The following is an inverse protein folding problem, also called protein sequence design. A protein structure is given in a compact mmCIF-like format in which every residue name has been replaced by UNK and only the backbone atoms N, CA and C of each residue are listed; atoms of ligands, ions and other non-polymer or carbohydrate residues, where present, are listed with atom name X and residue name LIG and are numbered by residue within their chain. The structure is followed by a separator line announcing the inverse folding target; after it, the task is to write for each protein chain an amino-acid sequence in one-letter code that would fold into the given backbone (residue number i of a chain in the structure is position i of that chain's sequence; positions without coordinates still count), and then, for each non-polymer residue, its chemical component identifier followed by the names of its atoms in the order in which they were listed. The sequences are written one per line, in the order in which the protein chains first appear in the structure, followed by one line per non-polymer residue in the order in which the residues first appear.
data_IF_040334408289
#
_entry.id   IF_040334408289
#
_cell.length_a   1.000
_cell.length_b   1.000
_cell.length_c   1.000
_cell.angle_alpha   90.00
_cell.angle_beta   90.00
_cell.angle_gamma   90.00
#
_symmetry.space_group_name_H-M   'P 1'
#
loop_
_entity.id
_entity.type
_entity.pdbx_description
1 polymer ?
#
# COMPACT_ATOMS: atom_id res chain seq x y z
N UNK A 1 -3.45 8.04 -27.37
CA UNK A 1 -2.49 7.37 -26.15
C UNK A 1 -1.44 7.25 -26.45
N UNK A 2 -0.85 7.49 -25.43
CA UNK A 2 0.54 7.55 -25.15
C UNK A 2 1.02 6.16 -24.53
N UNK A 3 1.57 5.07 -24.90
CA UNK A 3 1.75 4.11 -24.85
C UNK A 3 3.49 4.33 -24.09
N UNK A 4 3.67 4.60 -22.77
CA UNK A 4 5.23 4.32 -22.45
C UNK A 4 5.48 3.43 -22.92
N UNK A 5 6.81 3.16 -23.02
CA UNK A 5 7.47 2.17 -23.38
C UNK A 5 7.65 1.32 -22.63
N UNK A 6 7.56 0.10 -21.82
CA UNK A 6 8.09 -1.15 -21.16
C UNK A 6 9.42 -1.03 -21.46
N UNK A 7 10.60 -0.84 -21.42
CA UNK A 7 11.54 -1.53 -21.30
C UNK A 7 11.81 -2.47 -21.42
N UNK A 8 11.93 -3.70 -22.42
CA UNK A 8 11.88 -5.03 -22.62
C UNK A 8 12.16 -5.66 -21.52
N UNK A 9 11.40 -6.33 -20.76
CA UNK A 9 11.66 -7.24 -19.54
C UNK A 9 11.47 -7.10 -17.71
N UNK A 10 11.90 -5.95 -17.83
CA UNK A 10 11.52 -5.36 -15.86
C UNK A 10 10.57 -4.73 -15.83
N UNK A 11 9.64 -5.32 -14.72
CA UNK A 11 9.13 -4.05 -14.31
C UNK A 11 9.02 -3.54 -12.85
N UNK A 12 8.89 -2.27 -13.24
CA UNK A 12 8.90 -1.33 -11.83
C UNK A 12 8.38 -2.47 -10.54
N UNK A 13 7.74 -2.93 -11.02
CA UNK A 13 7.22 -4.28 -9.50
C UNK A 13 7.83 -5.06 -8.60
N UNK A 14 9.40 -5.13 -9.99
CA UNK A 14 10.22 -6.45 -9.78
C UNK A 14 11.32 -6.20 -8.52
N UNK A 15 11.45 -4.99 -8.52
CA UNK A 15 12.44 -4.38 -7.89
C UNK A 15 11.58 -3.57 -6.56
N UNK A 16 10.32 -3.45 -6.53
CA UNK A 16 10.09 -2.62 -5.84
C UNK A 16 9.45 -3.35 -3.94
N UNK A 17 9.92 -3.17 -2.95
CA UNK A 17 9.88 -3.42 -1.88
C UNK A 17 9.11 -3.83 -1.22
N UNK A 18 8.69 -5.16 -0.74
CA UNK A 18 7.19 -5.77 -0.43
C UNK A 18 6.25 -5.10 0.48
N UNK A 19 6.60 -4.29 0.98
CA UNK A 19 5.79 -3.19 1.58
C UNK A 19 5.13 -1.97 1.01
N UNK A 20 5.44 -1.53 -0.23
CA UNK A 20 5.33 -0.78 -1.25
C UNK A 20 4.37 -1.10 -2.38
N UNK A 21 4.96 -2.39 -2.55
CA UNK A 21 3.73 -3.57 -3.75
C UNK A 21 2.29 -3.81 -2.90
N UNK A 22 2.58 -4.26 -1.68
CA UNK A 22 1.37 -4.24 -0.46
C UNK A 22 0.77 -2.93 -0.84
N UNK A 23 1.04 -1.61 -0.82
CA UNK A 23 0.72 -0.60 -0.39
C UNK A 23 -0.05 -0.43 -2.19
N UNK A 24 0.68 -0.61 -2.81
CA UNK A 24 0.18 -0.36 -4.23
C UNK A 24 -1.36 -0.94 -4.60
N UNK A 25 -0.78 -2.50 -4.55
CA UNK A 25 -2.31 -3.27 -4.70
C UNK A 25 -3.83 -2.78 -3.57
N UNK A 26 -3.36 -2.27 -2.62
CA UNK A 26 -4.41 -1.80 -1.76
C UNK A 26 -4.59 -0.66 -2.30
N UNK A 27 -4.20 0.64 -2.92
CA UNK A 27 -4.23 1.58 -3.29
C UNK A 27 -5.24 1.00 -4.54
N UNK A 28 -4.73 0.08 -5.70
CA UNK A 28 -5.37 -0.67 -6.58
C UNK A 28 -6.72 -0.87 -6.63
N UNK A 29 -7.01 -1.83 -5.28
CA UNK A 29 -8.35 -1.95 -4.79
C UNK A 29 -9.07 -0.84 -4.56
N UNK A 30 -8.48 0.45 -3.60
CA UNK A 30 -9.09 1.05 -3.67
C UNK A 30 -9.67 2.27 -5.25
N UNK A 31 -8.88 2.03 -5.54
CA UNK A 31 -9.30 2.65 -6.72
C UNK A 31 -10.53 1.64 -8.20
N UNK A 32 -10.41 0.85 -8.27
CA UNK A 32 -11.29 -0.28 -8.05
C UNK A 32 -12.65 0.12 -7.89
N UNK A 33 -12.79 0.35 -6.50
CA UNK A 33 -14.03 0.36 -5.35
C UNK A 33 -14.68 2.38 -5.95
N UNK A 34 -13.87 2.90 -6.11
CA UNK A 34 -13.98 4.40 -6.53
C UNK A 34 -14.96 4.27 -7.57
N UNK A 35 -13.86 3.44 -8.75
CA UNK A 35 -14.58 3.65 -10.09
C UNK A 35 -15.98 2.96 -10.48
N UNK A 36 -15.75 2.02 -9.49
CA UNK A 36 -17.16 1.07 -9.11
C UNK A 36 -18.35 2.11 -8.74
N UNK A 37 -18.47 3.43 -8.26
CA UNK A 37 -19.48 4.45 -7.90
C UNK A 37 -19.10 4.59 -6.01
N UNK A 38 -18.26 4.22 -5.42
CA UNK A 38 -18.09 4.01 -3.82
C UNK A 38 -17.20 6.10 -4.34
N UNK A 39 -17.53 6.83 -2.83
CA UNK A 39 -17.51 7.83 -2.44
C UNK A 39 -15.64 7.99 -2.73
N UNK A 40 -14.89 8.90 -3.22
CA UNK A 40 -13.50 8.54 -3.51
C UNK A 40 -12.71 9.71 -2.26
N UNK A 41 -13.27 10.66 -1.24
CA UNK A 41 -12.93 11.02 -0.28
C UNK A 41 -12.89 10.29 0.97
N UNK A 42 -14.31 9.45 0.81
CA UNK A 42 -14.16 7.88 2.13
C UNK A 42 -13.12 7.19 1.91
N UNK A 43 -13.01 6.53 0.46
CA UNK A 43 -12.15 5.50 0.09
C UNK A 43 -10.46 5.80 0.19
N UNK A 44 -10.20 7.09 0.20
CA UNK A 44 -9.10 7.67 0.18
C UNK A 44 -8.59 7.93 1.81
N UNK A 45 -9.51 8.31 2.71
CA UNK A 45 -9.50 8.43 4.08
C UNK A 45 -9.17 7.17 4.60
N UNK A 46 -10.09 5.71 4.62
CA UNK A 46 -9.93 4.98 5.58
C UNK A 46 -9.03 3.77 4.29
N UNK A 47 -8.61 4.67 3.53
CA UNK A 47 -6.97 3.30 2.88
C UNK A 47 -6.07 4.19 3.41
N UNK A 48 -6.26 5.52 4.30
CA UNK A 48 -4.84 6.07 4.94
C UNK A 48 -4.69 5.55 6.38
N UNK A 49 -6.00 5.68 6.64
CA UNK A 49 -6.17 4.87 8.27
C UNK A 49 -5.59 3.43 8.02
N UNK A 50 -5.89 2.76 6.89
CA UNK A 50 -5.34 1.24 7.15
C UNK A 50 -3.92 1.28 7.31
N UNK A 51 -3.54 2.25 6.13
CA UNK A 51 -2.03 2.06 6.03
C UNK A 51 -1.41 2.55 7.29
N UNK A 52 -2.01 3.74 8.02
CA UNK A 52 -1.82 4.34 9.41
C UNK A 52 -1.71 2.86 10.81
N UNK A 53 -2.61 2.87 10.83
CA UNK A 53 -2.92 1.24 11.69
C UNK A 53 -2.02 0.15 11.39
N UNK A 54 -1.56 -0.27 10.35
CA UNK A 54 -0.71 -1.61 10.29
C UNK A 54 0.22 -0.72 10.16
N UNK A 55 1.14 0.34 9.87
CA UNK A 55 2.22 0.72 10.38
C UNK A 55 2.43 1.42 11.93
N UNK A 56 1.29 1.67 12.45
CA UNK A 56 1.19 1.61 14.08
C UNK A 56 1.66 0.29 14.65
N UNK A 57 0.87 -0.83 14.03
CA UNK A 57 0.89 -2.12 14.75
C UNK A 57 1.82 -2.73 14.62
N UNK A 58 3.02 -2.56 13.62
CA UNK A 58 4.21 -3.12 12.93
C UNK A 58 5.38 -1.90 14.14
N UNK A 59 5.12 -1.17 14.22
CA UNK A 59 6.11 -0.31 15.09
C UNK A 59 5.42 -1.00 16.69
N UNK A 60 4.89 -0.69 17.62
CA UNK A 60 4.20 -1.14 18.47
C UNK A 60 4.39 -2.93 18.80
N UNK A 61 4.39 -3.41 18.36
CA UNK A 61 5.37 -4.83 17.67
C UNK A 61 6.58 -5.15 18.04
N UNK A 62 7.27 -4.09 16.98
CA UNK A 62 8.50 -4.28 16.76
C UNK A 62 8.97 -3.47 18.58
N UNK A 63 8.66 -2.14 19.03
CA UNK A 63 8.54 -1.95 20.60
C UNK A 63 8.56 -2.71 21.52
N UNK A 64 7.58 -3.65 21.15
CA UNK A 64 7.20 -4.90 22.17
C UNK A 64 8.43 -6.08 22.43
N UNK A 65 8.36 -6.27 21.22
CA UNK A 65 9.78 -7.49 21.01
C UNK A 65 10.52 -7.13 21.62
N UNK A 66 11.50 -5.66 21.59
CA UNK A 66 12.49 -5.05 22.24
C UNK A 66 12.49 -4.89 23.51
N UNK A 67 11.57 -4.60 24.35
CA UNK A 67 11.38 -4.65 25.90
C UNK A 67 11.34 -6.20 26.21
N UNK A 68 10.95 -7.43 25.52
CA UNK A 68 11.04 -8.71 25.89
C UNK A 68 12.07 -9.09 25.80
N UNK A 69 13.08 -8.97 25.04
CA UNK A 69 14.30 -9.40 24.66
C UNK A 69 15.37 -8.67 25.39
N UNK A 70 14.85 -7.52 26.62
CA UNK A 70 15.78 -7.13 27.79
C UNK A 70 15.43 -7.80 29.13
#
# INVERSE_FOLDING_TARGET
MTTAASTEGHDPEDDMPLAELDARARADAALRRIRAGADPTREAFDLANTMNDEAVGRLSGAVRRWFRRR
#
